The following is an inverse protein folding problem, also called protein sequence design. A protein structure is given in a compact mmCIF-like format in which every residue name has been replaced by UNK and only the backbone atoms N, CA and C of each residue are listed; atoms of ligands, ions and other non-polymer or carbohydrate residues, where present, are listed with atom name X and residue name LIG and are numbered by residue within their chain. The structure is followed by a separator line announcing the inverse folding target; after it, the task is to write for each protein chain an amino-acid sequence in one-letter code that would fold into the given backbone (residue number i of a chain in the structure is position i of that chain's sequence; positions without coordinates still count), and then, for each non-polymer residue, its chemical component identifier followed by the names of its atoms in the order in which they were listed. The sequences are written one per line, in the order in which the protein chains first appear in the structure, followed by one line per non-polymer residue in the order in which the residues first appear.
data_IF_938568018952
#
_entry.id   IF_938568018952
#
_cell.length_a   1.000
_cell.length_b   1.000
_cell.length_c   1.000
_cell.angle_alpha   90.00
_cell.angle_beta   90.00
_cell.angle_gamma   90.00
#
_symmetry.space_group_name_H-M   'P 1'
#
loop_
_entity.id
_entity.type
_entity.pdbx_description
1 polymer ?
#
# COMPACT_ATOMS: atom_id res chain seq x y z
N UNK A 1 19.60 -14.61 21.34
CA UNK A 1 19.78 -14.33 22.61
C UNK A 1 18.56 -14.53 23.43
N UNK A 2 18.16 -15.17 23.76
CA UNK A 2 16.79 -16.19 24.96
C UNK A 2 16.70 -14.67 25.78
N UNK A 3 15.84 -14.21 25.16
CA UNK A 3 15.48 -12.32 26.02
C UNK A 3 13.91 -13.46 26.99
N UNK A 4 14.15 -13.81 27.75
CA UNK A 4 12.91 -14.88 28.65
C UNK A 4 12.62 -13.47 29.61
N UNK A 5 13.09 -12.08 29.61
CA UNK A 5 12.39 -10.64 30.29
C UNK A 5 10.77 -10.09 29.35
N UNK A 6 9.97 -10.39 30.36
CA UNK A 6 8.76 -9.67 29.58
C UNK A 6 9.05 -8.00 29.79
N UNK A 7 9.74 -7.59 30.20
CA UNK A 7 9.64 -6.05 30.29
C UNK A 7 10.68 -5.57 28.87
N UNK A 8 11.72 -6.29 28.45
CA UNK A 8 12.65 -6.39 27.10
C UNK A 8 11.05 -6.82 26.33
N UNK A 9 10.44 -7.81 26.22
CA UNK A 9 9.71 -8.01 25.06
C UNK A 9 8.94 -6.93 25.07
N UNK A 10 8.23 -6.30 25.86
CA UNK A 10 7.59 -4.75 25.66
C UNK A 10 8.37 -3.61 24.91
N UNK A 11 9.57 -3.57 25.43
CA UNK A 11 10.44 -2.52 24.74
C UNK A 11 10.41 -2.81 23.62
N UNK A 12 10.87 -3.89 23.33
CA UNK A 12 10.88 -4.32 21.58
C UNK A 12 9.92 -3.84 20.98
N UNK A 13 8.69 -4.63 21.45
CA UNK A 13 7.41 -4.19 20.90
C UNK A 13 6.72 -2.38 20.48
N UNK A 14 7.30 -2.23 21.76
CA UNK A 14 6.94 -0.51 21.70
C UNK A 14 7.88 0.01 20.54
N UNK A 15 9.06 -0.32 20.79
CA UNK A 15 10.04 0.29 19.67
C UNK A 15 9.55 -0.06 18.79
N UNK A 16 9.74 -1.19 18.03
CA UNK A 16 8.49 -1.53 16.80
C UNK A 16 7.78 -0.36 16.22
N UNK A 17 6.90 -0.56 17.39
CA UNK A 17 5.55 0.51 16.70
C UNK A 17 5.87 1.87 16.68
N UNK A 18 6.94 2.25 17.23
CA UNK A 18 7.29 3.96 17.45
C UNK A 18 8.25 3.73 16.17
N UNK A 19 9.23 3.07 15.54
CA UNK A 19 9.85 3.44 14.20
C UNK A 19 9.08 3.60 13.16
N UNK A 20 9.34 4.78 12.23
CA UNK A 20 8.77 4.66 10.87
C UNK A 20 9.98 4.23 10.05
N UNK A 21 11.12 3.72 10.29
CA UNK A 21 12.13 3.39 9.48
C UNK A 21 12.00 1.98 9.61
N UNK A 22 11.34 1.29 10.26
CA UNK A 22 11.50 -0.19 10.14
C UNK A 22 10.80 -1.28 9.23
N UNK A 23 11.50 -1.62 8.09
CA UNK A 23 10.46 -2.25 7.21
C UNK A 23 10.52 -3.76 7.11
N UNK A 24 11.11 -4.48 7.85
CA UNK A 24 11.92 -5.73 8.19
C UNK A 24 11.86 -6.02 9.78
N UNK A 25 10.88 -7.20 9.98
CA UNK A 25 11.39 -7.69 11.97
C UNK A 25 11.14 -9.07 11.59
N UNK A 26 12.37 -9.45 12.49
CA UNK A 26 12.11 -11.19 12.23
C UNK A 26 12.59 -11.56 14.12
N UNK A 27 11.02 -12.31 14.49
CA UNK A 27 10.95 -12.23 15.98
C UNK A 27 10.94 -13.93 16.18
N UNK A 28 11.72 -14.34 16.72
CA UNK A 28 11.84 -15.91 16.99
C UNK A 28 12.10 -16.22 18.52
N UNK A 29 11.41 -17.31 18.82
CA UNK A 29 11.57 -17.45 20.37
C UNK A 29 11.24 -16.94 21.63
N UNK A 30 10.19 -15.24 20.84
CA UNK A 30 9.67 -14.77 22.42
C UNK A 30 8.40 -15.38 22.61
N UNK A 31 8.05 -14.99 23.76
CA UNK A 31 6.98 -15.59 24.39
C UNK A 31 6.22 -14.12 24.51
N UNK A 32 5.02 -13.63 23.68
CA UNK A 32 4.73 -12.50 23.68
C UNK A 32 3.43 -12.29 24.22
N UNK A 33 2.77 -11.21 25.19
CA UNK A 33 1.70 -11.42 25.64
C UNK A 33 0.52 -10.80 24.55
N UNK A 34 -0.24 -11.40 24.65
CA UNK A 34 -1.60 -10.88 23.79
C UNK A 34 -1.75 -9.06 23.68
N UNK A 35 -1.34 -8.41 24.29
CA UNK A 35 -1.07 -6.83 24.71
C UNK A 35 -0.26 -6.61 23.15
N UNK A 36 1.01 -7.45 23.62
CA UNK A 36 2.41 -7.13 22.88
C UNK A 36 1.94 -7.40 21.17
N UNK A 37 0.75 -8.72 21.29
CA UNK A 37 0.66 -8.55 19.75
C UNK A 37 -0.25 -8.67 19.31
N UNK A 38 -1.02 -7.55 19.75
CA UNK A 38 -2.06 -6.20 19.60
C UNK A 38 -1.15 -5.16 18.70
N UNK A 39 -0.49 -4.55 19.79
CA UNK A 39 0.42 -3.91 19.20
C UNK A 39 0.87 -3.66 18.16
N UNK A 40 2.15 -5.04 18.08
CA UNK A 40 2.49 -5.44 17.07
C UNK A 40 1.46 -5.53 15.29
N UNK A 41 0.59 -5.99 15.83
CA UNK A 41 -0.17 -6.50 14.44
C UNK A 41 -1.13 -4.84 14.06
N UNK A 42 -1.06 -3.94 14.93
CA UNK A 42 -1.49 -2.57 14.84
C UNK A 42 -0.45 -1.93 14.07
N UNK A 43 0.99 -2.43 14.01
CA UNK A 43 2.02 -1.75 13.62
C UNK A 43 2.47 -2.02 12.10
N UNK A 44 2.14 -3.45 12.09
CA UNK A 44 2.10 -4.10 10.76
C UNK A 44 1.09 -3.64 9.76
N UNK A 45 -0.32 -3.36 10.42
CA UNK A 45 -1.13 -3.34 9.20
C UNK A 45 -1.31 -1.70 9.06
N UNK A 46 -1.28 -0.94 10.22
CA UNK A 46 -1.54 0.30 9.87
C UNK A 46 -0.24 1.04 10.06
N UNK A 47 1.08 0.55 10.13
CA UNK A 47 2.63 1.46 10.09
C UNK A 47 2.41 1.90 8.57
N UNK A 48 2.75 3.20 8.20
CA UNK A 48 3.34 2.91 6.51
C UNK A 48 4.20 2.77 6.18
N UNK A 49 5.58 1.50 7.14
CA UNK A 49 6.70 1.20 6.90
C UNK A 49 6.90 -0.25 7.35
N UNK A 50 6.31 -1.04 8.17
CA UNK A 50 6.57 -2.38 8.84
C UNK A 50 5.71 -3.30 6.82
N UNK A 51 6.42 -3.67 6.33
CA UNK A 51 6.25 -4.25 4.63
C UNK A 51 6.66 -6.00 5.27
N UNK A 52 7.55 -6.16 5.96
CA UNK A 52 8.01 -7.65 6.13
C UNK A 52 7.88 -8.46 7.43
N UNK A 53 7.32 -9.08 8.19
CA UNK A 53 7.12 -9.76 9.31
C UNK A 53 7.39 -11.20 9.15
N UNK A 54 8.40 -11.70 9.63
CA UNK A 54 8.96 -13.20 10.20
C UNK A 54 8.95 -13.19 11.57
N UNK A 55 8.08 -14.24 11.53
CA UNK A 55 7.90 -14.43 13.28
C UNK A 55 7.55 -16.10 13.93
N UNK A 56 8.54 -16.62 14.78
CA UNK A 56 8.66 -18.01 15.39
C UNK A 56 8.55 -17.97 16.42
N UNK A 57 7.16 -17.66 17.16
CA UNK A 57 7.34 -17.76 18.51
C UNK A 57 6.44 -18.85 19.23
N UNK A 58 5.86 -19.10 18.59
CA UNK A 58 5.04 -20.43 18.89
C UNK A 58 3.62 -19.91 19.23
N UNK A 59 2.55 -20.23 20.49
CA UNK A 59 1.53 -19.85 20.63
C UNK A 59 1.30 -18.11 20.36
N UNK A 60 2.06 -17.50 20.36
CA UNK A 60 2.31 -15.87 20.16
C UNK A 60 1.68 -15.99 18.90
N UNK A 61 2.13 -16.60 17.45
CA UNK A 61 1.90 -16.48 16.25
C UNK A 61 0.20 -16.63 15.89
N UNK A 62 -0.40 -16.99 17.01
CA UNK A 62 -1.57 -17.71 16.21
C UNK A 62 -2.49 -16.01 16.95
N UNK A 63 -1.77 -15.47 18.13
CA UNK A 63 -2.69 -14.54 18.72
C UNK A 63 -2.61 -13.14 17.99
N UNK A 64 -1.41 -13.26 17.53
CA UNK A 64 -1.08 -12.04 16.32
C UNK A 64 -1.63 -11.91 15.26
N UNK A 65 -2.03 -13.32 14.56
CA UNK A 65 -2.91 -13.45 13.01
C UNK A 65 -4.14 -12.76 13.68
N UNK A 66 -4.99 -13.83 14.97
CA UNK A 66 -6.29 -12.84 15.51
C UNK A 66 -6.50 -11.47 15.41
N UNK A 67 -5.13 -10.90 15.49
CA UNK A 67 -5.15 -9.47 15.67
C UNK A 67 -5.35 -9.15 14.33
N UNK A 68 -4.31 -9.71 13.72
CA UNK A 68 -4.42 -8.51 11.93
C UNK A 68 -5.17 -8.83 11.53
N UNK A 69 -6.32 -10.43 11.39
CA UNK A 69 -7.00 -10.84 10.37
C UNK A 69 -8.30 -9.78 9.86
N UNK A 70 -8.67 -8.89 11.06
CA UNK A 70 -9.76 -8.63 11.14
C UNK A 70 -9.80 -7.03 10.02
N UNK A 71 -8.56 -6.31 10.48
CA UNK A 71 -7.28 -5.41 9.83
C UNK A 71 -7.44 -5.42 8.94
N UNK A 72 -6.43 -6.28 8.20
CA UNK A 72 -5.66 -7.01 7.33
C UNK A 72 -6.22 -6.27 6.03
N UNK A 73 -7.25 -6.63 6.15
CA UNK A 73 -8.03 -6.07 4.53
C UNK A 73 -7.60 -4.80 4.26
N UNK A 74 -7.39 -3.85 4.76
CA UNK A 74 -7.47 -2.81 4.81
C UNK A 74 -5.73 -1.97 4.75
N UNK A 75 -5.10 -2.38 5.04
CA UNK A 75 -3.71 -2.13 4.94
C UNK A 75 -2.81 -2.94 3.61
N UNK A 76 -2.11 -1.91 3.27
CA UNK A 76 -0.99 -1.78 2.12
C UNK A 76 0.14 -1.88 2.28
N UNK A 77 0.75 -1.72 3.47
CA UNK A 77 2.16 -1.71 3.94
C UNK A 77 2.33 -3.23 3.88
N UNK A 78 1.92 -4.27 4.24
CA UNK A 78 2.38 -6.00 4.97
C UNK A 78 2.54 -6.15 3.13
N UNK A 79 3.53 -7.09 3.11
CA UNK A 79 4.59 -8.03 2.00
C UNK A 79 4.77 -9.37 2.05
N UNK A 80 5.63 -9.26 3.30
CA UNK A 80 5.66 -10.60 3.74
C UNK A 80 5.30 -10.84 4.66
N UNK A 81 4.03 -12.03 4.96
CA UNK A 81 4.24 -12.60 6.70
C UNK A 81 4.66 -14.02 6.38
N UNK A 82 5.25 -14.48 7.22
CA UNK A 82 6.22 -15.49 7.57
C UNK A 82 6.01 -16.04 9.13
N UNK A 83 4.54 -16.70 9.44
CA UNK A 83 4.30 -17.12 10.79
C UNK A 83 3.94 -18.21 11.12
N UNK A 84 4.62 -19.14 11.95
CA UNK A 84 4.08 -20.73 12.43
C UNK A 84 2.94 -20.83 12.94
N UNK A 85 1.65 -21.01 12.57
CA UNK A 85 0.67 -21.38 13.10
C UNK A 85 0.26 -22.88 12.97
N UNK A 86 -0.18 -23.07 13.97
CA UNK A 86 -0.47 -24.66 13.95
C UNK A 86 -2.48 -24.15 13.65
N UNK A 87 -2.87 -25.51 13.24
CA UNK A 87 -4.71 -25.16 12.31
C UNK A 87 -5.41 -24.61 13.05
N UNK A 88 -5.46 -23.83 14.71
CA UNK A 88 -6.35 -23.08 15.26
C UNK A 88 -6.36 -21.70 14.28
N UNK A 89 -5.64 -21.06 13.68
CA UNK A 89 -5.03 -19.77 13.13
C UNK A 89 -5.31 -20.06 11.88
N UNK A 90 -6.03 -21.11 10.99
CA UNK A 90 -5.78 -21.38 9.72
C UNK A 90 -6.26 -19.71 8.66
N UNK A 91 -7.40 -20.11 8.97
CA UNK A 91 -8.81 -18.84 8.37
C UNK A 91 -7.75 -17.12 8.25
N UNK A 92 -7.56 -17.29 9.97
CA UNK A 92 -6.78 -15.55 10.26
C UNK A 92 -5.39 -15.84 9.05
N UNK A 93 -4.95 -16.45 9.16
CA UNK A 93 -3.35 -17.07 8.81
C UNK A 93 -3.88 -16.66 6.62
N UNK A 94 -4.74 -17.26 5.94
CA UNK A 94 -5.32 -17.27 5.15
C UNK A 94 -5.94 -16.06 4.77
N UNK A 95 -6.62 -15.18 5.56
CA UNK A 95 -7.35 -13.52 5.22
C UNK A 95 -5.90 -12.49 5.09
N UNK A 96 -4.50 -13.23 6.07
CA UNK A 96 -3.89 -12.11 5.70
C UNK A 96 -3.21 -12.54 4.59
N UNK A 97 -2.60 -13.43 4.43
CA UNK A 97 -2.07 -14.23 3.38
C UNK A 97 -2.48 -13.52 1.75
N UNK A 98 -3.94 -13.50 1.87
CA UNK A 98 -4.47 -13.14 0.72
C UNK A 98 -4.70 -11.35 0.67
N UNK A 99 -4.44 -10.94 1.90
CA UNK A 99 -3.67 -9.16 1.76
C UNK A 99 -2.16 -9.02 1.30
N UNK A 100 -1.01 -10.02 1.59
CA UNK A 100 0.01 -10.29 1.10
C UNK A 100 0.21 -10.30 -0.29
N UNK A 101 -0.57 -11.07 -0.64
CA UNK A 101 -0.71 -11.53 -2.17
C UNK A 101 -1.32 -10.35 -3.01
N UNK A 102 -2.47 -9.71 -2.93
CA UNK A 102 -3.21 -8.66 -3.02
C UNK A 102 -1.83 -7.74 -3.18
N UNK A 103 -1.00 -6.85 -2.23
CA UNK A 103 -0.64 -6.22 -2.22
C UNK A 103 0.99 -6.33 -2.97
N UNK A 104 1.13 -7.62 -3.27
CA UNK A 104 2.28 -8.07 -4.05
C UNK A 104 2.07 -7.94 -5.56
N UNK A 105 0.66 -8.26 -5.93
CA UNK A 105 -0.09 -7.96 -7.27
C UNK A 105 -0.43 -6.08 -7.75
N UNK A 106 -0.35 -5.36 -6.40
CA UNK A 106 -0.29 -4.00 -6.73
C UNK A 106 0.95 -3.71 -6.96
N UNK A 107 2.25 -4.02 -6.66
CA UNK A 107 3.76 -3.54 -6.56
C UNK A 107 4.15 -4.13 -8.38
N UNK A 108 3.86 -5.07 -9.10
CA UNK A 108 3.95 -5.45 -10.11
C UNK A 108 3.11 -4.60 -10.76
N UNK A 109 1.96 -4.77 -10.73
CA UNK A 109 1.15 -3.44 -11.72
C UNK A 109 1.51 -2.04 -11.78
N UNK A 110 2.16 -1.39 -9.99
CA UNK A 110 2.86 0.22 -10.21
C UNK A 110 3.91 0.00 -10.92
N UNK A 111 4.64 -0.78 -10.68
CA UNK A 111 6.10 -1.16 -11.47
C UNK A 111 5.92 -1.20 -13.49
N UNK A 112 4.95 -2.17 -14.03
CA UNK A 112 4.15 -1.66 -14.96
C UNK A 112 3.84 -0.20 -15.37
N UNK A 113 3.30 0.38 -14.84
CA UNK A 113 2.72 1.87 -14.68
C UNK A 113 3.93 2.65 -14.58
N UNK A 114 5.25 2.26 -13.87
CA UNK A 114 6.24 3.07 -13.92
C UNK A 114 7.15 3.18 -15.50
N UNK A 115 6.76 1.91 -15.62
CA UNK A 115 8.15 1.73 -17.26
C UNK A 115 6.77 1.84 -17.96
N UNK A 116 5.61 1.97 -18.01
CA UNK A 116 5.33 3.11 -19.34
C UNK A 116 3.79 2.62 -19.43
N UNK A 117 3.00 1.46 -18.66
CA UNK A 117 2.03 0.66 -19.02
C UNK A 117 0.90 2.37 -18.27
N UNK A 118 -0.08 3.08 -19.50
CA UNK A 118 -1.27 3.59 -18.74
C UNK A 118 -2.73 2.97 -18.58
N UNK A 119 -2.52 1.81 -18.44
CA UNK A 119 -3.72 0.92 -17.54
C UNK A 119 -4.37 1.75 -16.63
N UNK A 120 -5.71 2.03 -15.87
CA UNK A 120 -6.09 2.01 -14.97
C UNK A 120 -6.01 1.71 -14.19
N UNK A 121 -5.63 0.37 -14.12
CA UNK A 121 -5.49 -0.54 -13.04
C UNK A 121 -3.99 -0.26 -12.52
N UNK A 122 -3.15 0.11 -13.59
CA UNK A 122 -1.74 0.57 -13.09
C UNK A 122 -1.17 1.42 -12.60
N UNK A 123 -2.23 2.89 -12.89
CA UNK A 123 -2.27 3.93 -12.36
C UNK A 123 -2.43 3.87 -10.77
N UNK A 124 -3.93 3.38 -10.66
CA UNK A 124 -4.52 2.94 -9.40
C UNK A 124 -3.42 2.62 -8.38
N UNK A 125 -2.56 1.27 -8.97
CA UNK A 125 -1.89 0.41 -8.35
C UNK A 125 -0.56 1.56 -7.59
N UNK A 126 -0.10 2.05 -8.72
CA UNK A 126 0.90 3.11 -8.06
C UNK A 126 0.59 3.95 -6.87
N UNK A 127 -1.13 4.49 -6.87
CA UNK A 127 -1.10 5.38 -5.60
C UNK A 127 -1.28 5.10 -4.64
N UNK A 128 -1.64 3.65 -4.26
CA UNK A 128 -1.15 2.33 -3.36
C UNK A 128 0.09 2.39 -2.86
N UNK A 129 1.15 1.93 -3.67
CA UNK A 129 2.30 1.26 -3.08
C UNK A 129 3.30 2.28 -3.75
N UNK A 130 3.37 3.97 -4.21
CA UNK A 130 4.42 4.27 -4.40
C UNK A 130 5.77 4.41 -3.65
N UNK A 131 4.81 4.84 -2.18
CA UNK A 131 6.27 5.10 -1.12
C UNK A 131 6.71 3.89 -0.63
N UNK A 132 6.52 2.46 -1.04
CA UNK A 132 6.45 0.99 -1.37
C UNK A 132 8.12 0.61 -1.25
N UNK A 133 9.13 -0.05 -0.30
CA UNK A 133 10.19 -0.16 -0.67
C UNK A 133 10.24 -1.64 -1.75
N UNK A 134 9.99 -2.45 -1.66
CA UNK A 134 9.46 -3.49 -3.16
C UNK A 134 9.14 -2.72 -3.80
N UNK A 135 8.11 -1.69 -3.94
CA UNK A 135 8.34 -0.97 -5.42
C UNK A 135 9.74 -0.84 -6.09
N UNK A 136 10.37 0.01 -5.30
CA UNK A 136 12.10 0.18 -5.84
C UNK A 136 12.97 -0.75 -5.93
N UNK A 137 12.68 -2.31 -5.12
CA UNK A 137 13.61 -2.91 -5.25
C UNK A 137 13.12 -3.68 -6.16
N UNK A 138 11.91 -4.34 -7.34
CA UNK A 138 11.46 -4.72 -8.15
C UNK A 138 12.01 -3.55 -9.09
N UNK A 139 12.17 -2.42 -9.45
CA UNK A 139 11.94 -1.19 -10.38
C UNK A 139 13.63 -1.24 -10.71
N UNK A 140 14.42 -1.79 -9.38
CA UNK A 140 15.84 -1.49 -9.63
C UNK A 140 16.57 -3.10 -10.25
N UNK A 141 16.08 -4.14 -9.88
CA UNK A 141 16.30 -5.54 -10.68
C UNK A 141 15.72 -4.98 -11.81
N UNK A 142 14.47 -4.77 -12.06
CA UNK A 142 14.21 -4.95 -14.09
C UNK A 142 14.77 -3.95 -14.46
N UNK A 143 15.24 -2.84 -14.32
CA UNK A 143 15.72 -1.66 -15.22
C UNK A 143 16.93 -1.30 -15.37
N UNK A 144 17.78 -2.10 -14.03
CA UNK A 144 19.22 -1.91 -13.41
C UNK A 144 19.55 -0.91 -13.31
N UNK A 145 18.60 0.39 -12.74
CA UNK A 145 18.90 1.06 -12.14
C UNK A 145 19.54 2.18 -10.94
N UNK A 146 19.85 2.79 -10.58
CA UNK A 146 20.18 2.60 -9.21
C UNK A 146 19.36 3.79 -8.63
N UNK A 147 19.05 3.38 -6.81
CA UNK A 147 18.21 3.39 -6.38
C UNK A 147 17.34 5.06 -6.33
N UNK A 148 18.28 6.28 -6.41
CA UNK A 148 18.19 7.44 -6.77
C UNK A 148 17.46 7.46 -8.47
N UNK A 149 17.75 7.18 -9.10
CA UNK A 149 17.27 6.70 -10.58
C UNK A 149 15.48 6.33 -10.54
N UNK A 150 15.72 5.05 -9.49
CA UNK A 150 14.22 4.69 -9.43
C UNK A 150 13.09 5.20 -8.78
N UNK A 151 13.62 5.89 -7.57
CA UNK A 151 13.17 7.08 -7.13
C UNK A 151 12.76 7.99 -8.15
N UNK A 152 13.30 8.85 -9.04
CA UNK A 152 13.06 9.84 -10.35
C UNK A 152 12.12 9.02 -11.10
N UNK A 153 12.24 7.79 -11.29
CA UNK A 153 11.23 6.78 -12.57
C UNK A 153 9.69 7.02 -11.40
N UNK A 154 9.58 6.58 -10.44
CA UNK A 154 8.43 6.51 -9.89
C UNK A 154 7.68 7.87 -9.63
N UNK A 155 8.35 8.91 -8.95
CA UNK A 155 8.21 10.53 -8.95
C UNK A 155 7.34 10.75 -10.37
N UNK A 156 8.51 10.71 -11.43
CA UNK A 156 7.60 10.82 -12.73
C UNK A 156 6.78 10.33 -13.01
N UNK A 157 6.42 9.03 -12.68
CA UNK A 157 5.13 8.70 -12.88
C UNK A 157 4.20 9.22 -12.03
N UNK A 158 4.32 9.18 -10.83
CA UNK A 158 2.84 10.40 -9.72
C UNK A 158 3.28 11.82 -10.66
N UNK A 159 3.81 12.02 -11.02
CA UNK A 159 3.49 13.64 -11.96
C UNK A 159 2.71 13.48 -12.90
N UNK A 160 2.93 12.54 -13.95
CA UNK A 160 2.37 11.86 -15.24
C UNK A 160 0.55 11.92 -14.95
N UNK A 161 0.36 11.72 -13.41
CA UNK A 161 -1.17 11.23 -13.24
C UNK A 161 -1.44 12.57 -12.31
N UNK A 162 -0.87 13.86 -12.19
CA UNK A 162 -0.71 14.66 -11.24
C UNK A 162 -2.15 16.06 -12.13
N UNK A 163 -1.94 16.23 -13.18
CA UNK A 163 -2.61 16.89 -13.53
C UNK A 163 -3.95 16.40 -14.24
N UNK A 164 -4.84 17.02 -13.96
CA UNK A 164 -6.63 17.20 -14.67
C UNK A 164 -6.73 15.98 -15.24
N UNK A 165 -6.11 16.66 -16.64
CA UNK A 165 -6.56 15.66 -18.06
C UNK A 165 -5.79 14.07 -17.99
N UNK A 166 -4.57 14.23 -17.48
CA UNK A 166 -3.62 13.06 -17.03
C UNK A 166 -4.41 11.94 -16.14
N UNK A 167 -4.95 12.69 -15.02
CA UNK A 167 -5.21 11.93 -14.17
C UNK A 167 -6.83 11.51 -14.15
N UNK A 168 -7.80 12.15 -15.32
CA UNK A 168 -8.98 11.96 -15.92
C UNK A 168 -8.33 10.49 -17.12
N UNK A 169 -7.54 10.53 -17.33
CA UNK A 169 -7.48 9.54 -18.66
C UNK A 169 -7.07 8.41 -18.40
N UNK A 170 -5.76 8.36 -17.08
CA UNK A 170 -5.17 7.35 -15.95
C UNK A 170 -6.05 6.88 -15.43
N UNK A 171 -7.34 6.76 -15.46
CA UNK A 171 -8.64 7.10 -14.09
C UNK A 171 -9.88 5.96 -15.61
N UNK A 172 -9.51 6.48 -16.60
CA UNK A 172 -10.33 6.20 -17.72
C UNK A 172 -11.66 6.55 -17.90
N UNK A 173 -11.66 8.08 -17.22
CA UNK A 173 -12.78 8.77 -17.56
C UNK A 173 -12.77 8.81 -18.88
N UNK A 174 -11.82 9.46 -19.42
CA UNK A 174 -12.14 10.28 -20.51
C UNK A 174 -10.58 9.77 -21.66
N UNK A 175 -10.80 10.12 -22.52
CA UNK A 175 -9.91 9.83 -23.98
C UNK A 175 -8.59 10.83 -23.76
N UNK A 176 -8.92 11.91 -23.72
CA UNK A 176 -8.02 13.02 -24.23
C UNK A 176 -7.99 14.09 -23.23
N UNK A 177 -9.05 14.90 -23.27
CA UNK A 177 -8.94 16.01 -22.03
C UNK A 177 -10.63 16.66 -21.99
N UNK A 178 -10.70 17.48 -21.01
CA UNK A 178 -11.66 17.75 -20.41
C UNK A 178 -12.49 19.07 -21.35
N UNK A 179 -13.20 19.29 -22.20
CA UNK A 179 -13.68 20.37 -22.96
C UNK A 179 -15.51 20.84 -22.03
N UNK A 180 -15.85 21.68 -21.16
CA UNK A 180 -16.72 22.39 -21.29
C UNK A 180 -17.71 22.67 -22.45
N UNK A 181 -18.83 23.09 -22.97
CA UNK A 181 -19.40 23.75 -23.45
C UNK A 181 -19.82 24.99 -22.87
N UNK A 182 -19.72 26.33 -23.79
CA UNK A 182 -19.67 27.67 -23.71
C UNK A 182 -20.84 27.85 -22.76
N UNK A 183 -20.43 28.24 -21.20
CA UNK A 183 -21.41 28.79 -20.46
C UNK A 183 -22.37 29.64 -20.74
N UNK A 184 -23.69 29.53 -19.81
CA UNK A 184 -24.34 30.57 -20.54
C UNK A 184 -24.30 31.72 -19.17
N UNK A 185 -23.74 31.36 -18.20
CA UNK A 185 -23.85 31.79 -16.57
C UNK A 185 -22.62 31.99 -16.84
N UNK A 186 -21.78 33.21 -15.94
CA UNK A 186 -20.10 33.67 -15.37
C UNK A 186 -20.05 32.32 -14.42
N UNK A 187 -20.36 31.20 -14.61
CA UNK A 187 -19.55 30.81 -13.03
C UNK A 187 -18.44 29.99 -13.80
N UNK A 188 -17.26 29.53 -13.04
CA UNK A 188 -16.34 28.90 -13.49
C UNK A 188 -16.62 27.60 -13.83
N UNK A 189 -16.25 27.23 -14.87
CA UNK A 189 -16.35 25.50 -15.44
C UNK A 189 -15.20 24.69 -15.05
N UNK A 190 -15.86 23.39 -15.32
CA UNK A 190 -14.31 22.59 -14.85
C UNK A 190 -13.28 22.39 -15.48
N UNK A 191 -12.75 22.72 -16.88
CA UNK A 191 -11.91 22.94 -18.04
C UNK A 191 -11.37 24.22 -17.76
N UNK A 192 -12.07 25.34 -16.54
CA UNK A 192 -11.40 26.22 -16.29
C UNK A 192 -10.58 26.28 -14.95
N UNK A 193 -10.71 25.35 -14.20
CA UNK A 193 -9.53 25.11 -13.15
C UNK A 193 -8.39 25.20 -13.51
N UNK A 194 -7.62 26.05 -12.82
CA UNK A 194 -6.47 26.08 -13.14
C UNK A 194 -5.57 25.23 -12.19
N UNK A 195 -4.38 24.65 -12.59
CA UNK A 195 -3.76 23.75 -11.87
C UNK A 195 -3.61 23.60 -10.54
N UNK A 196 -3.53 24.77 -9.25
CA UNK A 196 -3.60 25.19 -8.10
C UNK A 196 -4.75 24.89 -7.48
N UNK A 197 -5.72 24.92 -8.30
CA UNK A 197 -7.36 24.22 -8.14
C UNK A 197 -7.70 23.37 -8.16
N UNK A 198 -6.99 22.46 -9.35
CA UNK A 198 -7.06 21.09 -9.35
C UNK A 198 -6.16 20.54 -8.38
N UNK A 199 -5.00 21.01 -7.64
CA UNK A 199 -4.01 20.35 -6.96
C UNK A 199 -5.08 19.85 -5.62
N UNK A 200 -6.05 21.19 -4.95
CA UNK A 200 -6.60 21.44 -4.01
C UNK A 200 -7.88 20.38 -4.01
N UNK A 201 -8.17 20.30 -5.40
CA UNK A 201 -8.83 18.65 -5.44
C UNK A 201 -8.57 17.33 -5.68
N UNK A 202 -7.35 17.22 -6.27
CA UNK A 202 -6.56 16.31 -5.96
C UNK A 202 -6.20 15.57 -5.06
N UNK A 203 -6.19 16.37 -3.71
CA UNK A 203 -5.74 15.84 -2.35
C UNK A 203 -7.09 14.79 -2.18
N UNK A 204 -8.41 15.16 -2.31
CA UNK A 204 -9.29 14.34 -1.90
C UNK A 204 -10.07 13.43 -3.01
N UNK A 205 -9.05 13.21 -3.98
CA UNK A 205 -9.62 11.92 -5.10
C UNK A 205 -8.78 11.45 -5.46
N UNK A 206 -8.81 9.85 -5.53
CA UNK A 206 -7.73 8.53 -6.01
C UNK A 206 -8.44 8.31 -7.13
N UNK A 207 -7.37 7.36 -8.18
CA UNK A 207 -7.97 6.72 -9.33
C UNK A 207 -8.72 5.84 -8.62
N UNK A 208 -8.98 5.24 -7.67
CA UNK A 208 -9.64 3.95 -6.83
C UNK A 208 -10.52 4.48 -6.93
N UNK A 209 -11.29 5.97 -6.66
CA UNK A 209 -12.53 6.50 -6.11
C UNK A 209 -13.18 6.65 -7.54
N UNK A 210 -12.85 6.32 -8.91
CA UNK A 210 -13.52 6.10 -10.01
C UNK A 210 -14.37 4.70 -10.26
N UNK A 211 -15.47 5.01 -9.81
CA UNK A 211 -16.17 3.26 -10.51
C UNK A 211 -16.14 3.12 -11.68
N UNK A 212 -15.76 2.24 -11.66
CA UNK A 212 -16.15 1.43 -12.79
C UNK A 212 -17.67 1.09 -13.01
N UNK A 213 -17.64 1.68 -14.54
CA UNK A 213 -19.38 0.84 -14.92
C UNK A 213 -19.45 -0.61 -14.92
N UNK A 214 -20.28 -0.88 -14.43
CA UNK A 214 -20.30 -2.42 -14.25
C UNK A 214 -20.70 -2.97 -15.59
N UNK A 215 -20.08 -3.53 -15.96
CA UNK A 215 -20.02 -4.57 -17.54
C UNK A 215 -21.48 -4.81 -17.51
N UNK A 216 -21.81 -4.23 -18.36
CA UNK A 216 -23.53 -4.37 -19.36
C UNK A 216 -23.75 -5.64 -19.16
N UNK A 217 -24.51 -6.11 -18.22
CA UNK A 217 -25.25 -7.34 -18.32
C UNK A 217 -25.83 -7.40 -19.90
N UNK A 218 -25.12 -8.33 -20.15
CA UNK A 218 -25.59 -8.96 -21.75
C UNK A 218 -26.16 -9.88 -21.40
#
# INVERSE_FOLDING_TARGET
MHIEDPAANVALVKAISSHTNIDFVVLHGLNLLDSDCKVLAEAAVRGPHLSDLDMECGSSDAVLLRHMAPVAASSYSIFRLEVWYHNEAEEEYRAVKQVTIRNSGLVIRAAQFVMGDESSYCARALEFVSGHPRLEEMLQHRSAASCDEVKEMIRGALCRIAGMNEFMRAAGVIKERVECFVGRDRETQLDELNEYCWMHVRIYLKVADVLETPPATV
#
